data_IF_015435401519
#
_entry.id   IF_015435401519
#
_cell.length_a   1.000
_cell.length_b   1.000
_cell.length_c   1.000
_cell.angle_alpha   90.00
_cell.angle_beta   90.00
_cell.angle_gamma   90.00
#
_symmetry.space_group_name_H-M   'P 1'
#
loop_
_entity.id
_entity.type
_entity.pdbx_description
1 polymer ?
#
# COMPACT_ATOMS: atom_id res chain seq x y z
N UNK A 1 32.58 32.92 12.35
CA UNK A 1 32.17 33.22 11.24
C UNK A 1 31.97 32.19 10.23
N UNK A 2 31.68 30.81 11.07
CA UNK A 2 31.29 29.68 9.95
C UNK A 2 30.52 28.27 10.23
N UNK A 3 29.62 28.70 11.35
CA UNK A 3 28.45 27.60 11.82
C UNK A 3 27.20 27.79 10.84
N UNK A 4 27.32 28.52 10.39
CA UNK A 4 25.81 29.19 9.98
C UNK A 4 25.71 28.16 8.31
N UNK A 5 26.13 27.99 7.81
CA UNK A 5 26.66 27.06 6.00
C UNK A 5 26.15 25.15 6.41
N UNK A 6 26.33 25.19 7.54
CA UNK A 6 26.43 23.42 7.62
C UNK A 6 24.97 22.86 8.02
N UNK A 7 25.08 21.63 7.01
CA UNK A 7 23.95 20.47 7.18
C UNK A 7 23.80 19.66 7.92
N UNK A 8 25.15 19.63 8.74
CA UNK A 8 25.19 18.35 9.86
C UNK A 8 24.74 18.58 10.99
N UNK A 9 24.27 19.68 10.94
CA UNK A 9 22.77 19.75 12.19
C UNK A 9 21.62 19.12 11.44
N UNK A 10 21.41 18.58 10.60
CA UNK A 10 20.20 18.15 9.79
C UNK A 10 20.58 16.35 9.89
N UNK A 11 21.69 15.67 10.33
CA UNK A 11 22.05 14.67 10.43
C UNK A 11 22.19 14.25 11.52
N UNK A 12 22.12 12.80 11.31
CA UNK A 12 21.91 11.86 12.47
C UNK A 12 23.31 10.65 12.76
N UNK A 13 24.19 10.98 13.33
CA UNK A 13 25.10 10.09 13.35
C UNK A 13 24.90 8.61 13.77
N UNK A 14 23.73 8.48 14.61
CA UNK A 14 23.15 6.92 14.99
C UNK A 14 22.32 6.19 13.82
N UNK A 15 21.99 7.29 12.98
CA UNK A 15 21.06 6.98 11.40
C UNK A 15 21.32 6.60 10.55
N UNK A 16 21.32 5.28 9.91
CA UNK A 16 22.20 4.66 8.49
C UNK A 16 21.79 5.04 7.47
N UNK A 17 21.15 5.76 7.22
CA UNK A 17 20.70 6.38 5.78
C UNK A 17 21.87 7.91 6.27
N UNK A 18 21.42 8.91 7.34
CA UNK A 18 22.47 9.43 7.99
C UNK A 18 23.87 9.83 7.63
N UNK A 19 24.34 8.66 7.63
CA UNK A 19 25.78 8.27 7.93
C UNK A 19 26.38 7.91 6.40
N UNK A 20 25.27 7.05 5.32
CA UNK A 20 25.53 7.08 4.07
C UNK A 20 25.70 8.08 3.26
N UNK A 21 24.69 9.42 3.78
CA UNK A 21 24.78 10.24 2.58
C UNK A 21 25.46 11.21 2.95
N UNK A 22 26.55 11.24 4.65
CA UNK A 22 26.94 12.13 5.10
C UNK A 22 28.56 13.28 4.56
N UNK A 23 28.98 12.15 3.55
CA UNK A 23 29.88 12.95 2.78
C UNK A 23 29.99 13.53 1.85
N UNK A 24 28.59 13.04 1.46
CA UNK A 24 27.97 14.18 0.18
C UNK A 24 27.13 15.16 0.69
N UNK A 25 26.67 15.34 1.48
CA UNK A 25 25.69 16.49 1.50
C UNK A 25 26.69 17.30 2.47
N UNK A 26 27.92 17.19 3.52
CA UNK A 26 28.66 18.08 3.96
C UNK A 26 29.62 18.78 3.44
N UNK A 27 30.22 18.30 1.58
CA UNK A 27 31.02 18.81 0.90
C UNK A 27 29.73 19.43 -0.59
N UNK A 28 28.98 19.85 -0.51
CA UNK A 28 28.33 20.42 -1.08
C UNK A 28 28.35 21.97 -1.97
N UNK A 29 28.51 22.03 -3.19
CA UNK A 29 28.42 23.72 -3.81
C UNK A 29 27.09 24.42 -3.09
N UNK A 30 27.64 25.90 -2.38
CA UNK A 30 26.26 26.41 -1.93
C UNK A 30 24.96 26.37 -2.89
N UNK A 31 24.96 26.15 -3.56
CA UNK A 31 23.19 26.27 -4.03
C UNK A 31 22.69 24.39 -3.79
N UNK A 32 23.76 23.70 -3.96
CA UNK A 32 23.18 22.51 -3.39
C UNK A 32 23.25 22.20 -1.61
N UNK A 33 23.80 23.03 -1.35
CA UNK A 33 23.25 23.36 0.34
C UNK A 33 22.36 23.70 0.81
N UNK A 34 21.62 24.67 0.18
CA UNK A 34 20.45 25.67 0.58
C UNK A 34 19.53 25.11 -0.10
N UNK A 35 19.16 23.90 -1.53
CA UNK A 35 18.16 22.96 -1.50
C UNK A 35 18.26 22.47 -0.33
N UNK A 36 19.48 21.57 0.33
CA UNK A 36 19.56 20.42 1.21
C UNK A 36 18.46 21.01 2.84
N UNK A 37 19.21 22.62 2.99
CA UNK A 37 18.92 23.63 4.07
C UNK A 37 17.37 24.04 4.14
N UNK A 38 16.68 24.07 2.77
CA UNK A 38 15.15 24.15 2.57
C UNK A 38 14.74 22.45 2.29
N UNK A 39 15.07 21.53 2.12
CA UNK A 39 14.29 20.28 2.56
C UNK A 39 13.92 19.63 3.88
N UNK A 40 15.15 19.81 4.59
CA UNK A 40 14.81 19.73 6.05
C UNK A 40 14.19 20.23 6.93
N UNK A 41 13.09 21.73 6.15
CA UNK A 41 12.03 22.17 7.19
C UNK A 41 10.96 21.43 6.18
N UNK A 42 11.16 20.17 6.04
CA UNK A 42 9.99 19.62 5.72
C UNK A 42 8.88 19.14 6.52
N UNK A 43 9.03 18.88 7.77
CA UNK A 43 8.34 18.66 9.24
C UNK A 43 7.59 19.60 9.50
N UNK A 44 7.82 20.72 9.01
CA UNK A 44 7.16 21.87 9.84
C UNK A 44 5.40 22.01 8.96
N UNK A 45 5.45 21.56 8.03
CA UNK A 45 3.99 21.60 7.43
C UNK A 45 3.29 20.11 6.98
N UNK A 46 4.55 19.11 7.22
CA UNK A 46 4.36 18.03 6.98
C UNK A 46 3.97 17.07 8.00
N UNK A 47 2.76 16.74 7.92
CA UNK A 47 2.34 16.15 9.12
C UNK A 47 1.45 15.14 8.68
N UNK A 48 0.05 14.63 9.43
CA UNK A 48 -1.00 13.63 9.23
C UNK A 48 -2.39 14.19 8.44
N UNK A 49 -2.06 15.36 8.11
CA UNK A 49 -3.08 16.05 6.34
C UNK A 49 -2.24 15.91 5.06
N UNK A 50 -1.00 15.46 5.29
CA UNK A 50 -0.57 15.05 4.17
C UNK A 50 -0.84 16.57 2.83
N UNK A 51 -0.21 17.53 3.55
CA UNK A 51 -0.87 18.73 2.67
C UNK A 51 0.87 19.16 2.58
N UNK A 52 1.59 19.24 1.17
CA UNK A 52 2.51 20.53 0.63
C UNK A 52 2.42 21.40 0.51
N UNK A 53 2.79 22.41 1.70
CA UNK A 53 3.02 23.78 2.05
C UNK A 53 3.43 24.65 0.09
N UNK A 54 2.57 25.37 -0.47
CA UNK A 54 2.90 25.67 -1.71
C UNK A 54 3.78 26.85 -1.64
N UNK A 55 4.22 28.06 -0.75
CA UNK A 55 5.43 28.06 -0.89
C UNK A 55 6.42 27.92 -0.84
N UNK A 56 6.80 26.10 -0.21
CA UNK A 56 7.92 25.60 0.10
C UNK A 56 7.81 24.67 -1.09
N UNK A 57 6.88 24.27 -2.16
CA UNK A 57 6.48 23.37 -2.95
C UNK A 57 7.38 24.52 -4.00
N UNK A 58 7.20 25.74 -4.41
CA UNK A 58 7.63 26.78 -5.54
C UNK A 58 8.88 27.11 -5.26
N UNK A 59 9.12 26.96 -3.94
CA UNK A 59 10.97 27.55 -3.78
C UNK A 59 11.33 25.52 -4.09
N UNK A 60 11.09 24.62 -3.90
CA UNK A 60 11.91 23.38 -3.77
C UNK A 60 12.24 23.30 -5.86
N UNK A 61 10.63 23.61 -6.73
CA UNK A 61 11.19 23.25 -8.04
C UNK A 61 12.15 24.64 -8.31
N UNK A 62 12.21 25.94 -7.80
CA UNK A 62 12.98 26.53 -8.00
C UNK A 62 14.90 26.00 -7.84
N UNK A 63 14.67 26.06 -6.61
CA UNK A 63 16.29 24.85 -6.71
C UNK A 63 16.81 23.98 -6.63
N UNK A 64 15.47 23.00 -7.67
CA UNK A 64 15.90 22.03 -8.66
C UNK A 64 16.55 21.82 -9.71
N UNK A 65 16.59 23.55 -10.31
CA UNK A 65 17.35 24.22 -11.51
C UNK A 65 18.54 24.13 -11.27
N UNK A 66 19.43 24.30 -9.88
CA UNK A 66 20.49 23.91 -9.78
C UNK A 66 21.36 22.99 -10.45
N UNK A 67 22.50 22.83 -10.77
CA UNK A 67 23.32 21.87 -11.29
C UNK A 67 23.64 20.63 -10.42
N UNK A 68 23.48 19.25 -10.97
CA UNK A 68 23.37 18.16 -9.85
C UNK A 68 22.07 18.27 -9.12
N UNK A 69 21.45 18.66 -8.67
CA UNK A 69 20.16 18.94 -7.98
C UNK A 69 19.07 18.13 -7.81
N UNK A 70 19.08 17.58 -9.33
CA UNK A 70 18.22 16.13 -9.50
C UNK A 70 18.93 15.05 -9.21
N UNK A 71 20.44 14.62 -9.74
CA UNK A 71 21.09 13.50 -9.61
C UNK A 71 21.27 13.56 -7.65
N UNK A 72 21.60 14.41 -6.85
CA UNK A 72 21.57 15.14 -5.62
C UNK A 72 20.02 13.91 -5.11
N UNK A 73 18.67 14.61 -5.68
CA UNK A 73 17.50 13.89 -4.85
C UNK A 73 17.54 12.39 -5.49
N UNK A 74 17.77 12.31 -6.60
CA UNK A 74 17.85 10.25 -6.45
C UNK A 74 18.79 9.54 -5.78
N UNK A 75 19.77 10.22 -5.89
CA UNK A 75 20.75 9.50 -4.77
C UNK A 75 20.34 9.65 -2.91
N UNK A 76 20.02 10.69 -2.72
CA UNK A 76 19.37 10.64 -1.52
C UNK A 76 18.05 9.58 -0.99
N UNK A 77 17.29 9.56 -2.13
CA UNK A 77 16.21 8.32 -2.62
C UNK A 77 16.32 6.99 -2.02
N UNK A 78 17.68 7.07 -3.12
CA UNK A 78 18.30 5.73 -3.92
C UNK A 78 18.65 5.32 -2.00
N UNK A 79 19.44 5.87 -1.50
CA UNK A 79 19.87 5.61 -0.24
C UNK A 79 18.90 5.32 0.85
N UNK A 80 17.99 5.72 1.05
CA UNK A 80 16.25 5.66 1.82
C UNK A 80 16.15 4.19 1.58
N UNK A 81 15.92 4.02 0.11
CA UNK A 81 15.04 2.58 -0.44
C UNK A 81 16.52 1.36 0.03
N UNK A 82 17.76 1.66 -0.12
CA UNK A 82 18.91 0.84 0.20
C UNK A 82 18.59 0.35 1.55
N UNK A 83 19.47 -0.94 1.72
CA UNK A 83 19.03 -2.43 3.05
C UNK A 83 18.49 -1.37 4.19
N UNK A 84 18.23 -1.84 5.36
CA UNK A 84 17.66 -1.98 6.23
C UNK A 84 16.50 -0.45 6.14
N UNK A 85 15.42 -0.19 6.69
CA UNK A 85 14.57 0.89 7.21
C UNK A 85 15.83 2.18 7.58
N UNK A 86 15.08 3.93 7.48
CA UNK A 86 15.25 4.65 7.98
C UNK A 86 15.89 4.49 9.60
N UNK A 87 15.04 3.88 9.87
CA UNK A 87 15.08 3.79 11.60
C UNK A 87 15.90 2.80 12.45
N UNK A 88 16.61 2.07 11.24
CA UNK A 88 17.52 1.27 11.60
C UNK A 88 17.29 -0.08 11.91
N UNK A 89 15.63 -1.00 12.37
CA UNK A 89 15.96 -2.46 12.27
C UNK A 89 15.73 -3.37 11.03
N UNK A 90 16.48 -4.15 11.27
CA UNK A 90 15.81 -5.48 10.12
C UNK A 90 16.08 -6.71 10.98
N UNK A 91 16.31 -6.49 12.21
CA UNK A 91 16.69 -8.25 12.63
C UNK A 91 15.92 -8.55 13.63
N UNK A 92 14.59 -9.22 13.77
CA UNK A 92 13.79 -10.00 14.38
C UNK A 92 13.51 -9.76 16.22
N UNK A 93 15.28 -9.53 16.54
CA UNK A 93 15.09 -9.70 18.26
C UNK A 93 15.73 -7.90 18.47
N UNK A 94 15.60 -7.03 17.40
CA UNK A 94 15.99 -5.80 17.87
C UNK A 94 14.33 -4.88 17.55
N UNK A 95 13.47 -5.78 16.38
CA UNK A 95 12.24 -4.81 17.20
C UNK A 95 11.24 -5.18 18.03
N UNK A 96 11.24 -5.93 18.85
CA UNK A 96 10.76 -6.70 20.45
C UNK A 96 11.85 -5.26 20.97
N UNK A 97 13.17 -4.91 20.93
CA UNK A 97 13.19 -4.10 22.00
C UNK A 97 12.86 -2.40 21.34
N UNK A 98 13.26 -2.03 20.50
CA UNK A 98 12.37 -0.88 19.83
C UNK A 98 10.86 -0.74 20.34
N UNK A 99 9.67 -1.71 20.51
CA UNK A 99 8.46 -1.72 21.01
C UNK A 99 8.04 -1.25 22.46
N UNK A 100 9.00 -1.56 22.83
CA UNK A 100 9.16 -0.71 24.86
C UNK A 100 9.73 0.38 24.47
N UNK A 101 10.33 1.00 23.30
CA UNK A 101 11.71 2.17 23.70
C UNK A 101 10.87 3.31 22.72
N UNK A 102 10.65 4.41 23.17
CA UNK A 102 10.00 6.11 23.08
C UNK A 102 10.87 6.38 22.51
N UNK A 103 12.57 6.33 21.36
CA UNK A 103 13.57 7.08 21.17
C UNK A 103 12.76 8.40 20.27
N UNK A 104 13.30 9.29 21.05
CA UNK A 104 12.94 10.90 19.76
C UNK A 104 13.12 10.10 18.73
N UNK A 105 12.13 11.13 17.83
CA UNK A 105 12.33 11.38 16.27
C UNK A 105 13.71 11.73 15.99
N UNK A 106 14.49 10.88 15.26
CA UNK A 106 15.53 11.49 14.57
C UNK A 106 15.41 12.73 13.61
N UNK A 107 16.49 13.81 14.24
CA UNK A 107 16.51 15.11 13.74
C UNK A 107 17.22 15.11 11.79
N UNK A 108 17.29 14.36 11.34
CA UNK A 108 17.51 13.78 10.08
C UNK A 108 16.09 13.46 9.35
N UNK A 109 15.02 13.07 9.79
CA UNK A 109 13.88 12.61 9.61
C UNK A 109 12.19 13.75 8.29
N UNK A 110 12.89 15.50 9.39
CA UNK A 110 12.34 16.30 8.08
C UNK A 110 13.52 16.01 7.18
N UNK A 111 14.42 15.65 7.22
CA UNK A 111 15.41 16.00 5.64
C UNK A 111 14.98 14.88 4.95
N UNK A 112 14.82 14.02 5.35
CA UNK A 112 13.96 12.55 4.59
C UNK A 112 13.13 12.47 3.90
N UNK A 113 11.66 13.20 4.50
CA UNK A 113 10.65 13.50 4.15
C UNK A 113 11.01 14.69 2.93
N UNK A 114 11.55 15.88 3.16
CA UNK A 114 12.01 16.68 2.43
C UNK A 114 12.47 16.03 0.96
N UNK A 115 13.80 14.90 0.59
CA UNK A 115 14.11 14.40 -0.15
C UNK A 115 12.90 13.42 -1.11
N UNK A 116 12.60 12.66 -0.19
CA UNK A 116 11.16 12.47 -0.94
C UNK A 116 10.13 13.12 -1.13
N UNK A 117 9.45 13.95 -0.89
CA UNK A 117 8.60 15.14 -1.79
C UNK A 117 9.30 15.77 -2.92
N UNK A 118 10.86 15.88 -2.80
CA UNK A 118 11.03 17.13 -4.00
C UNK A 118 11.41 15.68 -5.23
N UNK A 119 11.44 14.63 -4.80
CA UNK A 119 11.43 13.71 -5.83
C UNK A 119 10.38 13.96 -6.79
N UNK A 120 9.56 13.83 -6.76
CA UNK A 120 8.08 14.43 -7.08
C UNK A 120 8.16 15.82 -8.61
N UNK A 121 8.91 16.11 -8.53
CA UNK A 121 9.53 17.07 -9.44
C UNK A 121 10.23 17.44 -10.02
N UNK A 122 10.87 16.38 -9.65
CA UNK A 122 12.35 16.09 -10.67
C UNK A 122 11.95 16.15 -12.20
N UNK A 123 12.59 16.62 -13.38
CA UNK A 123 12.06 16.78 -14.79
C UNK A 123 12.74 15.83 -15.82
N UNK A 124 13.84 15.34 -15.03
CA UNK A 124 14.24 13.80 -16.11
C UNK A 124 13.57 12.77 -16.23
N UNK A 125 13.78 11.93 -16.87
CA UNK A 125 13.11 10.18 -16.68
C UNK A 125 12.94 9.56 -15.06
N UNK A 126 12.26 9.66 -14.93
CA UNK A 126 12.10 8.43 -13.66
C UNK A 126 12.89 7.41 -13.61
N UNK A 127 13.30 6.77 -14.57
CA UNK A 127 14.10 5.53 -14.23
C UNK A 127 14.08 4.53 -12.62
N UNK A 128 15.01 4.64 -12.12
CA UNK A 128 14.88 4.04 -10.97
C UNK A 128 14.25 4.75 -10.18
N UNK A 129 13.97 5.59 -9.98
CA UNK A 129 13.24 6.33 -8.98
C UNK A 129 11.94 6.06 -8.57
N UNK A 130 11.16 5.74 -9.44
CA UNK A 130 9.74 5.11 -8.76
C UNK A 130 10.03 4.11 -7.87
N UNK A 131 10.72 3.02 -8.61
CA UNK A 131 11.29 1.56 -7.64
C UNK A 131 11.55 1.69 -6.45
N UNK A 132 12.42 3.08 -6.43
CA UNK A 132 13.42 3.18 -4.99
C UNK A 132 12.07 4.08 -4.14
N UNK A 133 11.07 4.71 -4.43
CA UNK A 133 10.08 5.22 -3.47
C UNK A 133 9.17 4.55 -3.30
N UNK A 134 8.91 3.40 -4.31
CA UNK A 134 8.20 2.47 -3.88
C UNK A 134 8.33 1.43 -2.94
N UNK A 135 9.64 0.86 -3.03
CA UNK A 135 10.03 0.13 -1.88
C UNK A 135 10.58 1.50 -0.26
N UNK A 136 10.83 2.26 -0.60
CA UNK A 136 10.65 3.37 0.58
C UNK A 136 9.10 3.29 0.84
N UNK A 137 8.67 3.72 0.88
CA UNK A 137 7.10 3.72 0.77
C UNK A 137 6.75 2.08 2.02
N UNK A 138 7.09 1.21 1.19
CA UNK A 138 6.68 -0.18 1.65
C UNK A 138 7.37 -0.34 3.39
N UNK A 139 8.59 0.13 3.24
CA UNK A 139 9.25 0.02 4.55
C UNK A 139 8.76 0.30 5.20
N UNK A 140 7.70 1.73 4.63
CA UNK A 140 7.12 2.57 6.13
C UNK A 140 6.06 2.37 6.06
N UNK A 141 5.63 1.55 5.93
CA UNK A 141 3.94 1.13 5.80
C UNK A 141 3.62 -0.42 6.52
N UNK A 142 4.70 -1.24 6.36
CA UNK A 142 4.34 -2.66 6.75
C UNK A 142 3.82 -3.57 5.49
N UNK A 143 4.24 -2.85 4.84
CA UNK A 143 3.95 -3.86 3.17
C UNK A 143 5.58 -4.87 3.16
N UNK A 144 6.05 -5.31 4.05
CA UNK A 144 7.52 -5.89 3.63
C UNK A 144 6.95 -7.13 4.40
N UNK A 145 8.19 -8.51 4.21
CA UNK A 145 7.69 -9.55 4.70
C UNK A 145 8.59 -9.48 6.25
N UNK A 146 9.50 -8.73 6.20
CA UNK A 146 10.26 -8.66 7.13
C UNK A 146 9.52 -7.06 7.71
N UNK A 147 9.80 -7.08 9.23
CA UNK A 147 9.35 -6.06 9.72
C UNK A 147 10.25 -4.63 9.56
N UNK A 148 9.63 -3.48 9.46
CA UNK A 148 10.85 -2.26 9.09
C UNK A 148 9.82 -1.30 10.04
N UNK A 149 10.13 -0.28 11.01
CA UNK A 149 9.58 0.50 11.37
C UNK A 149 9.00 1.23 11.00
N UNK A 150 7.95 1.73 11.12
CA UNK A 150 6.81 2.46 10.21
C UNK A 150 7.31 3.75 10.49
N UNK A 151 6.97 4.53 9.91
CA UNK A 151 6.58 5.94 9.35
C UNK A 151 5.77 6.46 8.60
N UNK A 152 4.53 6.59 8.76
CA UNK A 152 3.56 6.94 8.03
C UNK A 152 3.87 8.46 7.14
N UNK A 153 4.67 9.17 7.56
CA UNK A 153 4.82 10.87 6.66
C UNK A 153 5.86 10.36 5.48
N UNK A 154 6.54 9.28 6.25
CA UNK A 154 8.01 9.00 4.64
C UNK A 154 7.10 8.04 4.29
N UNK A 155 6.25 7.51 4.63
CA UNK A 155 5.61 6.38 3.30
C UNK A 155 4.60 7.62 2.80
N UNK A 156 3.90 8.38 3.07
CA UNK A 156 3.07 9.39 2.97
C UNK A 156 3.29 10.25 1.85
N UNK A 157 5.22 10.57 1.94
CA UNK A 157 5.56 11.46 1.24
C UNK A 157 6.15 10.90 -0.34
N UNK A 158 6.40 9.86 0.02
CA UNK A 158 6.68 8.74 -1.40
C UNK A 158 5.58 8.49 -2.00
N UNK A 159 4.30 7.84 -1.29
CA UNK A 159 2.99 8.04 -2.26
C UNK A 159 3.04 9.38 -3.21
N UNK A 160 2.84 10.38 -2.19
CA UNK A 160 2.98 12.03 -2.84
C UNK A 160 3.66 12.16 -4.03
N UNK A 161 5.00 11.58 -3.70
CA UNK A 161 5.65 12.01 -5.31
C UNK A 161 5.46 11.38 -6.57
N UNK A 162 5.45 9.86 -5.63
CA UNK A 162 5.24 8.46 -7.03
C UNK A 162 3.56 9.58 -7.64
N UNK A 163 2.38 10.37 -7.54
CA UNK A 163 1.51 10.83 -7.44
C UNK A 163 1.41 11.97 -8.70
N UNK A 164 2.83 12.63 -8.71
CA UNK A 164 3.21 13.79 -9.23
C UNK A 164 4.19 12.98 -10.51
N UNK A 165 5.05 11.98 -10.61
CA UNK A 165 5.87 11.48 -11.32
C UNK A 165 5.25 11.28 -12.87
N UNK A 166 5.12 11.09 -14.06
CA UNK A 166 4.96 10.69 -15.32
C UNK A 166 5.25 9.46 -15.94
N UNK A 167 4.38 8.63 -16.72
CA UNK A 167 5.10 7.39 -16.92
C UNK A 167 4.24 6.25 -16.65
N UNK A 168 3.85 5.09 -17.79
CA UNK A 168 3.15 4.31 -17.14
C UNK A 168 3.69 3.36 -15.90
N UNK A 169 4.79 3.21 -15.78
CA UNK A 169 6.33 2.79 -15.12
C UNK A 169 5.80 2.95 -13.59
N UNK A 170 5.45 4.50 -13.06
CA UNK A 170 5.24 4.89 -11.92
C UNK A 170 3.59 4.33 -12.04
N UNK A 171 2.58 4.14 -12.92
CA UNK A 171 1.46 4.13 -12.31
C UNK A 171 1.45 2.53 -11.85
N UNK A 172 1.97 1.29 -12.90
CA UNK A 172 2.61 0.37 -12.38
C UNK A 172 2.94 0.07 -10.63
N UNK A 173 3.98 0.79 -10.41
CA UNK A 173 4.04 1.04 -8.83
C UNK A 173 3.25 1.23 -8.13
N UNK A 174 2.36 2.05 -8.45
CA UNK A 174 1.13 2.46 -7.56
C UNK A 174 0.10 1.62 -7.27
N UNK A 175 -0.13 1.03 -8.56
CA UNK A 175 -0.53 -0.19 -8.50
C UNK A 175 -0.46 -1.43 -7.51
N UNK A 176 1.42 -1.46 -7.83
CA UNK A 176 1.13 -2.68 -6.89
C UNK A 176 1.56 -2.35 -5.14
N UNK A 177 1.80 -1.04 -4.85
CA UNK A 177 1.39 -0.65 -3.70
C UNK A 177 0.13 -0.91 -2.66
N UNK A 178 -0.88 0.10 -4.29
CA UNK A 178 -2.35 -0.41 -3.53
C UNK A 178 -2.35 -1.59 -3.45
N UNK A 179 -2.22 -2.74 -3.43
CA UNK A 179 -2.44 -4.85 -3.65
C UNK A 179 -1.92 -4.82 -2.21
N UNK A 180 -0.21 -4.17 -2.31
CA UNK A 180 0.06 -4.55 -0.64
C UNK A 180 -0.04 -3.57 0.33
N UNK A 181 -0.48 -2.59 0.39
CA UNK A 181 -0.42 -1.60 1.31
C UNK A 181 -1.70 -1.82 1.66
N UNK A 182 -1.62 -2.31 3.40
CA UNK A 182 -3.33 -2.23 4.02
C UNK A 182 -4.46 -1.06 3.96
N UNK A 183 -4.89 -1.09 3.58
CA UNK A 183 -6.13 0.17 3.68
C UNK A 183 -6.63 0.71 4.98
N UNK A 184 -6.17 0.06 6.25
CA UNK A 184 -5.61 0.70 7.34
C UNK A 184 -5.07 1.81 7.45
N UNK A 185 -4.09 1.88 7.03
CA UNK A 185 -2.87 2.60 7.14
C UNK A 185 -3.46 3.90 7.04
N UNK A 186 -2.83 4.80 7.81
CA UNK A 186 -3.52 6.33 7.13
C UNK A 186 -2.43 7.09 6.20
N UNK A 187 -1.49 6.45 5.68
CA UNK A 187 -1.06 7.38 4.67
C UNK A 187 -2.09 6.70 3.07
N UNK A 188 -2.37 5.26 3.37
CA UNK A 188 -3.32 4.75 2.42
C UNK A 188 -4.27 6.09 1.53
N UNK A 189 -5.19 7.00 2.08
CA UNK A 189 -5.76 7.71 1.70
C UNK A 189 -5.06 8.33 0.52
N UNK A 190 -3.76 8.72 0.40
CA UNK A 190 -2.31 9.67 -0.18
C UNK A 190 -1.83 8.81 -1.24
N UNK A 191 -1.96 7.22 -1.55
CA UNK A 191 -1.60 6.15 -1.95
C UNK A 191 -3.10 6.43 -3.10
N UNK A 192 -4.43 6.05 -2.32
CA UNK A 192 -5.54 6.03 -3.25
C UNK A 192 -5.47 7.26 -4.11
N UNK A 193 -5.29 8.45 -3.40
CA UNK A 193 -5.18 10.13 -4.25
C UNK A 193 -4.17 9.91 -5.66
N UNK A 194 -2.75 9.19 -5.27
CA UNK A 194 -1.79 9.30 -6.20
C UNK A 194 -1.88 8.34 -7.42
N UNK A 195 -2.64 7.15 -7.01
CA UNK A 195 -3.25 6.39 -8.23
C UNK A 195 -4.59 6.91 -8.64
N UNK A 196 -5.33 7.42 -8.56
CA UNK A 196 -6.10 8.61 -9.23
C UNK A 196 -5.95 9.52 -10.22
N UNK A 197 -4.97 10.40 -9.55
CA UNK A 197 -4.17 11.27 -10.26
C UNK A 197 -3.31 10.67 -11.47
N UNK A 198 -2.25 9.74 -10.78
CA UNK A 198 -1.69 9.62 -12.23
C UNK A 198 -2.32 8.36 -13.28
N UNK A 199 -3.50 7.71 -13.14
CA UNK A 199 -4.55 7.08 -14.22
C UNK A 199 -5.19 8.26 -14.66
N UNK A 200 -5.77 9.26 -14.45
CA UNK A 200 -6.10 10.29 -14.86
C UNK A 200 -5.46 10.82 -16.12
N UNK A 201 -4.16 10.95 -15.20
CA UNK A 201 -3.05 11.98 -16.61
C UNK A 201 -2.86 10.79 -17.53
N UNK A 202 -2.84 9.26 -17.97
CA UNK A 202 -2.70 8.34 -18.40
C UNK A 202 -3.96 8.01 -19.06
N UNK A 203 -5.01 8.71 -19.29
CA UNK A 203 -6.43 8.13 -19.61
C UNK A 203 -6.97 6.86 -19.10
N UNK A 204 -6.37 6.43 -18.02
CA UNK A 204 -7.14 5.04 -17.63
C UNK A 204 -8.71 5.17 -17.13
N UNK A 205 -9.67 4.36 -17.75
CA UNK A 205 -11.18 4.73 -17.17
C UNK A 205 -11.09 4.05 -16.01
N UNK A 206 -12.39 4.87 -15.52
CA UNK A 206 -12.67 5.24 -13.85
C UNK A 206 -13.17 3.70 -13.43
N UNK A 207 -13.41 2.71 -14.45
CA UNK A 207 -13.90 1.42 -14.14
C UNK A 207 -12.20 0.49 -13.54
N UNK A 208 -11.64 0.43 -14.80
CA UNK A 208 -10.03 0.06 -14.76
C UNK A 208 -9.14 0.50 -13.18
N UNK A 209 -9.48 1.30 -13.21
CA UNK A 209 -8.89 2.18 -10.99
C UNK A 209 -10.11 1.32 -10.47
N UNK A 210 -11.59 1.31 -10.73
CA UNK A 210 -12.18 0.90 -9.44
C UNK A 210 -11.50 -0.88 -9.29
N UNK A 211 -11.66 -1.59 -10.45
CA UNK A 211 -10.97 -3.00 -10.63
C UNK A 211 -10.08 -3.05 -9.94
N UNK A 212 -8.91 -2.55 -10.41
CA UNK A 212 -7.67 -2.96 -9.60
C UNK A 212 -6.94 -1.93 -8.43
N UNK A 213 -7.82 -0.82 -7.90
CA UNK A 213 -8.03 -0.53 -6.51
C UNK A 213 -8.49 -1.26 -5.29
N UNK A 214 -9.25 -2.49 -5.34
CA UNK A 214 -9.76 -3.18 -4.44
C UNK A 214 -8.74 -3.14 -3.58
N UNK A 215 -9.38 -2.89 -1.88
CA UNK A 215 -8.63 -3.31 -1.17
C UNK A 215 -8.23 -4.96 -0.38
N UNK A 216 -7.10 -5.36 -0.50
CA UNK A 216 -7.09 -6.91 0.05
C UNK A 216 -6.83 -6.81 1.42
N UNK A 217 -7.63 -5.70 2.26
CA UNK A 217 -7.35 -6.35 3.64
C UNK A 217 -5.96 -6.48 4.38
N UNK A 218 -4.89 -7.03 3.33
CA UNK A 218 -4.22 -7.91 4.31
C UNK A 218 -4.23 -9.77 4.38
N UNK A 219 -5.60 -9.75 3.56
CA UNK A 219 -6.16 -11.21 3.45
C UNK A 219 -4.74 -11.92 2.88
N UNK A 220 -4.57 -13.00 2.85
CA UNK A 220 -3.88 -14.33 1.91
C UNK A 220 -4.72 -14.71 0.98
N UNK A 221 -4.02 -15.68 0.41
CA UNK A 221 -4.82 -16.13 -1.21
C UNK A 221 -6.08 -17.06 -0.34
N UNK A 222 -6.06 -17.59 0.43
CA UNK A 222 -7.14 -18.64 1.02
C UNK A 222 -7.92 -17.73 1.66
N UNK A 223 -7.91 -16.93 1.89
CA UNK A 223 -8.90 -15.63 2.59
C UNK A 223 -9.16 -15.45 3.74
N UNK A 224 -7.90 -15.79 4.26
CA UNK A 224 -7.41 -15.50 5.88
C UNK A 224 -6.59 -14.46 6.08
N UNK A 225 -6.94 -13.59 7.11
CA UNK A 225 -5.88 -12.61 7.92
C UNK A 225 -5.34 -13.35 9.67
N UNK A 226 -4.54 -13.73 9.81
CA UNK A 226 -4.22 -13.68 10.96
C UNK A 226 -3.34 -12.68 12.12
N UNK A 227 -3.88 -12.29 13.25
CA UNK A 227 -3.16 -11.20 13.81
C UNK A 227 -3.05 -11.77 15.04
N UNK A 228 -2.13 -11.49 15.76
CA UNK A 228 -1.38 -11.69 17.16
C UNK A 228 -0.21 -11.04 17.81
N UNK A 229 -0.10 -11.67 18.50
CA UNK A 229 1.38 -10.39 19.23
C UNK A 229 2.62 -10.25 18.78
N UNK A 230 3.34 -11.20 17.54
CA UNK A 230 4.02 -10.68 16.70
C UNK A 230 2.99 -11.14 15.70
N UNK A 231 3.19 -10.24 14.59
CA UNK A 231 2.16 -9.62 13.26
C UNK A 231 2.88 -10.94 12.50
N UNK A 232 2.21 -11.58 11.50
CA UNK A 232 2.14 -12.30 10.63
C UNK A 232 1.59 -12.01 9.28
N UNK A 233 2.78 -12.20 8.10
CA UNK A 233 1.97 -11.67 6.87
C UNK A 233 2.44 -10.15 6.62
N UNK A 234 1.23 -9.98 5.86
CA UNK A 234 1.21 -8.21 5.19
C UNK A 234 0.71 -7.34 6.27
N UNK A 235 0.34 -7.63 7.56
CA UNK A 235 -0.40 -6.50 8.45
C UNK A 235 0.64 -6.99 9.91
N UNK A 236 1.62 -6.10 9.95
CA UNK A 236 2.24 -6.02 11.46
C UNK A 236 1.69 -5.29 13.02
N UNK A 237 0.28 -5.82 12.82
CA UNK A 237 -0.61 -5.54 14.27
C UNK A 237 0.90 -6.25 15.41
N UNK A 238 0.56 -6.04 16.40
CA UNK A 238 1.39 -6.23 17.71
C UNK A 238 -0.10 -6.31 18.50
N UNK A 239 -0.94 -7.43 18.62
CA UNK A 239 -1.95 -7.35 19.59
C UNK A 239 -1.92 -8.08 20.67
N UNK A 240 -2.41 -8.13 21.48
CA UNK A 240 -2.34 -8.42 22.64
C UNK A 240 -3.08 -9.66 23.33
N UNK A 241 -3.67 -10.13 21.78
CA UNK A 241 -4.60 -11.48 21.92
C UNK A 241 -3.79 -11.97 20.39
N UNK A 242 -4.63 -12.97 19.61
CA UNK A 242 -4.73 -13.83 18.89
C UNK A 242 -6.16 -13.89 18.26
N UNK A 243 -5.97 -13.53 16.66
CA UNK A 243 -7.42 -13.77 15.82
C UNK A 243 -6.88 -14.13 14.50
N UNK A 244 -7.78 -15.29 13.96
CA UNK A 244 -8.11 -14.71 12.56
C UNK A 244 -9.48 -14.35 12.01
N UNK A 245 -8.97 -13.58 11.16
CA UNK A 245 -10.45 -12.96 10.40
C UNK A 245 -10.33 -14.33 8.92
N UNK A 246 -11.25 -14.64 8.36
CA UNK A 246 -11.96 -15.28 7.40
C UNK A 246 -12.85 -14.93 6.68
N UNK A 247 -12.50 -14.33 5.22
CA UNK A 247 -13.90 -14.90 4.13
C UNK A 247 -14.29 -16.43 3.73
N UNK A 248 -15.58 -16.58 3.46
CA UNK A 248 -15.76 -17.80 3.36
C UNK A 248 -16.67 -17.71 1.85
N UNK A 249 -16.17 -19.05 1.10
CA UNK A 249 -16.68 -19.41 -0.06
C UNK A 249 -18.60 -18.03 -0.14
N UNK A 250 -19.23 -18.42 0.86
CA UNK A 250 -20.71 -17.53 0.72
C UNK A 250 -20.72 -16.47 0.49
N UNK A 251 -19.00 -15.78 0.96
CA UNK A 251 -19.40 -14.67 1.25
C UNK A 251 -19.33 -14.20 3.13
N UNK A 252 -19.53 -15.03 3.89
CA UNK A 252 -19.74 -14.85 4.97
C UNK A 252 -18.11 -14.13 5.76
N UNK A 253 -17.79 -13.27 6.34
CA UNK A 253 -17.22 -13.15 7.12
C UNK A 253 -17.04 -13.50 8.71
N UNK A 254 -16.23 -14.07 8.89
CA UNK A 254 -15.86 -14.52 10.23
C UNK A 254 -14.73 -13.91 11.51
N UNK A 255 -14.49 -13.81 12.50
CA UNK A 255 -13.65 -13.67 13.82
C UNK A 255 -13.63 -15.12 14.12
N UNK A 256 -12.46 -15.21 14.52
CA UNK A 256 -11.90 -16.59 15.40
C UNK A 256 -11.10 -16.22 16.62
N UNK A 257 -11.92 -15.91 17.61
CA UNK A 257 -10.72 -15.42 19.01
C UNK A 257 -9.73 -16.69 19.50
N UNK A 258 -8.78 -16.43 19.62
CA UNK A 258 -7.83 -17.19 20.47
C UNK A 258 -7.33 -17.68 21.33
N UNK A 259 -7.85 -18.00 22.14
CA UNK A 259 -7.40 -17.91 23.89
C UNK A 259 -5.97 -18.69 24.05
N UNK A 260 -5.24 -18.66 24.68
CA UNK A 260 -3.63 -18.65 25.27
C UNK A 260 -3.49 -20.93 25.21
N UNK A 261 -4.99 -21.35 25.33
CA UNK A 261 -4.42 -22.85 25.82
C UNK A 261 -5.33 -23.11 23.96
N UNK A 262 -5.41 -22.13 22.44
CA UNK A 262 -5.52 -22.65 21.68
C UNK A 262 -7.29 -23.02 21.24
N UNK A 263 -7.71 -22.49 21.94
CA UNK A 263 -9.41 -22.40 21.95
C UNK A 263 -10.16 -21.39 21.12
N UNK A 264 -10.84 -21.45 20.28
CA UNK A 264 -11.19 -20.69 19.35
C UNK A 264 -12.95 -20.18 19.48
N UNK A 265 -13.12 -19.18 19.67
CA UNK A 265 -14.34 -18.60 19.73
C UNK A 265 -14.72 -17.93 18.38
N UNK A 266 -15.29 -18.61 17.71
CA UNK A 266 -16.12 -17.80 16.47
C UNK A 266 -17.02 -16.95 16.68
N UNK A 267 -16.83 -15.73 15.87
CA UNK A 267 -17.84 -14.82 15.54
C UNK A 267 -18.11 -14.27 14.56
N UNK A 268 -19.06 -13.62 13.88
CA UNK A 268 -20.03 -13.45 12.87
C UNK A 268 -20.62 -11.39 13.61
N UNK A 269 -20.43 -11.20 11.88
CA UNK A 269 -21.30 -9.29 11.88
C UNK A 269 -22.64 -9.50 13.14
N UNK A 270 -22.72 -8.39 14.45
CA UNK A 270 -21.72 -7.60 14.17
C UNK A 270 -20.26 -7.22 15.11
N UNK A 271 -19.57 -8.39 14.79
CA UNK A 271 -18.47 -8.92 15.29
C UNK A 271 -18.21 -8.75 16.82
N UNK A 272 -18.82 -9.04 17.68
CA UNK A 272 -19.24 -8.97 19.20
C UNK A 272 -17.75 -9.75 19.45
N UNK A 273 -16.51 -8.94 20.24
CA UNK A 273 -15.92 -9.96 21.02
C UNK A 273 -16.74 -11.23 22.46
N UNK A 274 -15.63 -12.13 22.33
CA UNK A 274 -16.05 -13.17 23.65
C UNK A 274 -16.22 -12.09 24.99
N UNK A 275 -16.83 -13.05 25.63
CA UNK A 275 -16.98 -12.21 27.28
C UNK A 275 -16.23 -12.06 28.02
N UNK A 276 -15.58 -11.08 28.66
CA UNK A 276 -14.61 -11.54 29.12
C UNK A 276 -12.84 -11.13 28.19
N UNK A 277 -12.94 -11.03 26.92
CA UNK A 277 -11.62 -10.49 25.92
C UNK A 277 -11.30 -9.08 26.56
N UNK A 278 -12.03 -7.92 26.29
CA UNK A 278 -11.96 -6.62 26.69
C UNK A 278 -11.09 -6.38 28.15
N UNK A 279 -11.79 -7.59 29.10
CA UNK A 279 -10.65 -7.17 30.44
C UNK A 279 -9.33 -8.11 30.44
N UNK A 280 -9.39 -9.05 29.68
CA UNK A 280 -8.16 -9.63 29.67
C UNK A 280 -6.96 -9.16 28.57
N UNK A 281 -7.39 -8.14 27.55
CA UNK A 281 -6.42 -7.66 26.79
C UNK A 281 -6.98 -6.36 26.41
N UNK A 282 -6.26 -5.43 25.79
CA UNK A 282 -6.32 -4.14 25.49
C UNK A 282 -7.35 -3.89 24.84
N UNK A 283 -8.48 -3.50 25.23
CA UNK A 283 -9.79 -3.21 24.63
C UNK A 283 -9.05 -2.40 23.35
N UNK A 284 -8.52 -1.14 22.86
CA UNK A 284 -8.18 -0.59 21.58
C UNK A 284 -7.63 -2.12 20.43
N UNK A 285 -7.46 -3.31 20.93
CA UNK A 285 -6.72 -4.45 20.25
C UNK A 285 -7.97 -5.06 19.62
N UNK A 286 -8.85 -5.57 20.16
CA UNK A 286 -10.49 -5.83 20.46
C UNK A 286 -11.04 -4.82 19.13
N UNK A 287 -11.02 -4.09 19.66
CA UNK A 287 -11.79 -3.32 18.67
C UNK A 287 -11.05 -2.85 17.69
N UNK A 288 -9.76 -3.11 17.25
CA UNK A 288 -9.04 -3.06 16.19
C UNK A 288 -9.26 -4.02 15.02
N UNK A 289 -9.81 -5.28 15.57
CA UNK A 289 -9.76 -7.00 15.04
C UNK A 289 -11.63 -6.62 14.33
N UNK A 290 -12.11 -5.81 15.21
CA UNK A 290 -13.61 -5.60 14.84
C UNK A 290 -14.06 -4.84 13.99
N UNK A 291 -13.21 -3.37 13.78
CA UNK A 291 -12.95 -2.82 12.46
C UNK A 291 -12.31 -3.56 11.25
N UNK A 292 -11.79 -3.94 11.70
CA UNK A 292 -10.84 -5.14 9.81
C UNK A 292 -12.15 -5.71 9.61
N UNK A 293 -12.41 -6.98 10.77
CA UNK A 293 -13.37 -7.66 10.04
C UNK A 293 -14.88 -7.24 8.82
N UNK A 294 -15.24 -5.86 9.96
CA UNK A 294 -16.16 -4.85 9.22
C UNK A 294 -16.00 -4.30 7.70
N UNK A 295 -14.45 -3.87 7.78
CA UNK A 295 -14.00 -3.34 6.70
C UNK A 295 -13.84 -4.17 5.11
N UNK A 296 -13.41 -5.43 5.62
CA UNK A 296 -13.73 -6.50 4.67
C UNK A 296 -15.02 -6.88 4.59
N UNK A 297 -15.98 -6.97 5.11
CA UNK A 297 -17.25 -7.19 5.04
C UNK A 297 -17.82 -6.18 4.14
N UNK A 298 -17.86 -4.45 4.52
CA UNK A 298 -18.03 -3.63 3.72
C UNK A 298 -17.27 -3.50 2.37
N UNK A 299 -16.01 -3.90 2.24
CA UNK A 299 -15.74 -4.34 0.88
C UNK A 299 -16.27 -5.21 0.09
N UNK A 300 -16.69 -6.64 0.46
CA UNK A 300 -17.09 -7.42 0.19
C UNK A 300 -18.64 -7.09 -0.63
N UNK A 301 -19.54 -6.87 0.00
CA UNK A 301 -20.52 -5.84 0.00
C UNK A 301 -20.58 -4.98 -1.48
N UNK A 302 -19.19 -3.92 -1.68
CA UNK A 302 -19.31 -2.99 -2.49
C UNK A 302 -19.06 -3.87 -3.82
N UNK A 303 -18.08 -5.23 -4.00
CA UNK A 303 -17.88 -5.68 -5.20
C UNK A 303 -18.97 -6.72 -5.14
N UNK A 304 -19.42 -7.20 -4.56
CA UNK A 304 -20.81 -7.91 -5.35
C UNK A 304 -21.95 -7.05 -5.39
N UNK A 305 -22.01 -5.48 -5.26
CA UNK A 305 -22.87 -5.08 -5.82
C UNK A 305 -22.20 -4.51 -6.95
N UNK A 306 -20.93 -3.89 -7.29
CA UNK A 306 -20.15 -3.38 -8.40
C UNK A 306 -20.03 -4.81 -9.71
N UNK A 307 -19.60 -5.96 -9.18
CA UNK A 307 -20.11 -7.23 -10.28
C UNK A 307 -21.05 -7.36 -10.78
N UNK A 308 -22.27 -7.11 -9.73
CA UNK A 308 -24.05 -7.14 -10.30
C UNK A 308 -24.12 -6.42 -11.21
N UNK A 309 -23.46 -5.17 -10.91
CA UNK A 309 -23.80 -3.81 -11.98
C UNK A 309 -22.85 -4.09 -13.49
N UNK A 310 -21.76 -5.05 -13.83
CA UNK A 310 -21.50 -5.35 -14.71
C UNK A 310 -22.04 -6.43 -16.31
N UNK A 311 -23.50 -6.78 -14.90
CA UNK A 311 -23.97 -8.15 -15.81
C UNK A 311 -25.00 -6.80 -16.71
N UNK A 312 -24.64 -7.62 -17.93
CA UNK A 312 -25.37 -6.82 -19.77
C UNK A 312 -24.68 -5.55 -19.63
N UNK A 313 -23.48 -5.18 -19.26
CA UNK A 313 -22.40 -4.26 -20.32
C UNK A 313 -21.49 -4.98 -21.57
N UNK A 314 -21.74 -6.42 -21.20
CA UNK A 314 -21.37 -7.42 -22.63
C UNK A 314 -19.80 -6.61 -22.39
N UNK A 315 -19.01 -6.26 -21.26
CA UNK A 315 -17.20 -6.11 -20.95
C UNK A 315 -16.27 -7.46 -21.18
N UNK A 316 -15.35 -7.43 -21.77
CA UNK A 316 -14.48 -8.76 -21.81
C UNK A 316 -13.36 -8.32 -21.48
N UNK A 317 -12.94 -8.94 -20.56
CA UNK A 317 -10.99 -8.96 -20.19
C UNK A 317 -9.90 -10.04 -20.98
N UNK A 318 -8.97 -9.97 -20.91
CA UNK A 318 -7.79 -10.34 -21.07
C UNK A 318 -8.23 -11.75 -19.62
N UNK A 319 -7.81 -13.08 -20.06
CA UNK A 319 -7.68 -13.58 -18.82
C UNK A 319 -6.76 -13.38 -17.22
N UNK A 320 -5.63 -13.11 -18.03
CA UNK A 320 -4.75 -12.57 -17.09
C UNK A 320 -4.85 -12.07 -16.08
N UNK A 321 -5.89 -11.06 -16.69
CA UNK A 321 -6.19 -9.73 -15.76
C UNK A 321 -7.70 -10.21 -15.43
N UNK A 322 -8.22 -11.10 -16.29
CA UNK A 322 -9.51 -11.93 -14.92
C UNK A 322 -9.34 -12.09 -13.81
N UNK A 323 -8.42 -13.47 -14.05
CA UNK A 323 -7.68 -13.75 -12.87
C UNK A 323 -6.78 -12.96 -11.77
N UNK A 324 -6.32 -11.85 -12.30
CA UNK A 324 -5.16 -11.28 -11.43
C UNK A 324 -6.30 -10.37 -10.35
N UNK A 325 -6.97 -9.66 -11.55
CA UNK A 325 -8.19 -8.72 -10.26
C UNK A 325 -9.47 -9.07 -10.14
N UNK A 326 -10.15 -10.37 -10.55
CA UNK A 326 -10.92 -10.80 -10.03
C UNK A 326 -11.12 -12.19 -9.29
N UNK A 327 -10.25 -13.59 -9.80
CA UNK A 327 -10.46 -15.12 -9.79
C UNK A 327 -10.00 -14.92 -8.56
N UNK A 328 -8.26 -13.99 -8.18
CA UNK A 328 -7.39 -14.67 -7.60
C UNK A 328 -7.55 -13.46 -6.62
N UNK A 329 -7.75 -12.69 -6.57
CA UNK A 329 -8.39 -11.63 -5.20
C UNK A 329 -8.97 -12.27 -4.02
N UNK A 330 -8.69 -12.31 -3.40
CA UNK A 330 -9.05 -12.48 -1.87
C UNK A 330 -10.50 -12.07 -1.69
N UNK A 331 -11.14 -10.64 -2.08
CA UNK A 331 -12.46 -10.30 -1.40
C UNK A 331 -13.00 -10.72 -2.82
N UNK A 332 -12.63 -10.01 -3.66
CA UNK A 332 -13.54 -9.86 -5.44
C UNK A 332 -13.44 -11.51 -5.92
N UNK A 333 -12.26 -12.40 -5.43
CA UNK A 333 -12.96 -13.56 -6.17
C UNK A 333 -13.76 -14.56 -5.58
N UNK A 334 -14.09 -14.17 -4.29
CA UNK A 334 -15.71 -14.94 -3.33
C UNK A 334 -16.47 -14.32 -4.48
N UNK A 335 -16.64 -13.04 -4.83
CA UNK A 335 -17.80 -12.89 -5.78
C UNK A 335 -17.81 -13.21 -6.94
N UNK A 336 -16.36 -13.36 -7.32
CA UNK A 336 -16.33 -13.50 -9.07
C UNK A 336 -16.71 -15.44 -8.73
N UNK A 337 -16.20 -15.82 -7.70
CA UNK A 337 -16.76 -17.59 -8.08
C UNK A 337 -18.23 -17.94 -7.94
N UNK A 338 -19.05 -16.80 -7.12
CA UNK A 338 -20.28 -16.72 -6.89
C UNK A 338 -21.14 -17.05 -8.52
N UNK A 339 -20.29 -15.88 -9.17
CA UNK A 339 -21.27 -15.30 -10.46
C UNK A 339 -21.12 -16.60 -11.77
N UNK A 340 -22.19 -16.16 -12.21
CA UNK A 340 -21.76 -16.65 -13.71
C UNK A 340 -20.56 -16.10 -15.00
N UNK A 341 -19.50 -16.48 -15.20
CA UNK A 341 -19.06 -16.53 -16.32
C UNK A 341 -19.02 -17.04 -17.62
N UNK A 342 -17.81 -16.49 -18.91
CA UNK A 342 -18.12 -17.08 -19.97
C UNK A 342 -16.67 -16.59 -21.14
N UNK A 343 -15.72 -17.70 -20.97
CA UNK A 343 -14.48 -17.52 -21.71
C UNK A 343 -15.14 -17.89 -23.37
N UNK A 344 -14.22 -17.42 -24.20
CA UNK A 344 -13.62 -17.12 -25.84
C UNK A 344 -12.21 -17.49 -25.52
N UNK A 345 -11.84 -18.93 -26.72
CA UNK A 345 -10.28 -18.94 -27.02
C UNK A 345 -10.61 -18.31 -28.95
N UNK A 346 -9.33 -18.20 -29.17
CA UNK A 346 -9.29 -17.54 -30.35
C UNK A 346 -9.70 -18.59 -31.89
N UNK A 347 -10.25 -19.48 -31.16
CA UNK A 347 -10.83 -20.76 -32.12
C UNK A 347 -11.86 -20.72 -33.17
N UNK A 348 -12.48 -19.22 -32.57
CA UNK A 348 -13.82 -19.40 -33.44
C UNK A 348 -14.77 -19.59 -33.28
N UNK A 349 -14.98 -20.69 -31.55
CA UNK A 349 -16.21 -21.37 -31.27
C UNK A 349 -17.32 -20.49 -30.24
N UNK A 350 -17.00 -19.51 -30.27
CA UNK A 350 -17.50 -18.40 -29.28
C UNK A 350 -17.55 -18.62 -27.91
N UNK A 351 -18.04 -17.78 -27.35
CA UNK A 351 -18.18 -17.81 -26.02
C UNK A 351 -19.04 -19.13 -25.05
N UNK A 352 -18.14 -19.75 -24.28
CA UNK A 352 -18.60 -21.01 -23.32
C UNK A 352 -18.78 -20.59 -21.63
N UNK A 353 -19.45 -21.57 -21.11
CA UNK A 353 -19.65 -21.23 -19.10
C UNK A 353 -17.96 -21.72 -19.19
N UNK A 354 -17.34 -20.80 -17.86
CA UNK A 354 -16.70 -21.07 -17.04
C UNK A 354 -16.77 -20.88 -15.82
N UNK A 355 -17.04 -21.67 -14.86
CA UNK A 355 -17.06 -21.89 -13.60
C UNK A 355 -15.26 -21.66 -13.09
N UNK A 356 -15.50 -20.70 -12.27
CA UNK A 356 -14.47 -19.94 -11.71
C UNK A 356 -13.82 -20.72 -10.49
N UNK A 357 -14.25 -21.57 -10.16
CA UNK A 357 -14.14 -22.43 -8.79
C UNK A 357 -13.50 -23.60 -9.40
N UNK A 358 -13.63 -24.01 -10.64
CA UNK A 358 -13.49 -25.87 -11.01
C UNK A 358 -11.72 -25.14 -11.35
N UNK A 359 -10.86 -25.58 -10.42
CA UNK A 359 -9.51 -25.57 -10.22
C UNK A 359 -8.89 -25.76 -11.27
N UNK A 360 -9.12 -26.53 -12.40
CA UNK A 360 -8.04 -27.19 -13.88
C UNK A 360 -8.63 -25.95 -15.17
N UNK A 361 -9.84 -25.69 -15.11
CA UNK A 361 -10.23 -25.36 -16.42
C UNK A 361 -10.05 -23.43 -16.35
N UNK A 362 -10.38 -22.88 -15.00
CA UNK A 362 -9.87 -21.54 -15.07
C UNK A 362 -8.71 -21.45 -14.77
N UNK A 363 -7.85 -22.02 -14.66
CA UNK A 363 -6.31 -21.63 -14.39
C UNK A 363 -5.28 -21.66 -15.51
N UNK A 364 -5.98 -22.81 -16.68
CA UNK A 364 -5.69 -23.61 -18.14
C UNK A 364 -5.75 -22.83 -18.86
N UNK A 365 -6.92 -21.57 -19.01
CA UNK A 365 -7.24 -20.41 -19.90
C UNK A 365 -6.09 -19.85 -20.35
N UNK A 366 -5.18 -19.78 -21.94
CA UNK A 366 -4.78 -18.82 -22.57
C UNK A 366 -4.66 -18.05 -21.78
N UNK A 367 -3.53 -16.70 -22.23
CA UNK A 367 -3.57 -15.45 -21.10
C UNK A 367 -4.63 -14.77 -22.04
N UNK A 368 -4.26 -15.04 -23.61
CA UNK A 368 -5.14 -14.39 -24.71
C UNK A 368 -6.72 -14.64 -24.63
N UNK A 369 -7.46 -15.62 -24.00
CA UNK A 369 -8.69 -15.63 -23.87
C UNK A 369 -9.29 -14.17 -23.45
N UNK A 370 -10.78 -14.54 -24.00
CA UNK A 370 -11.45 -13.50 -23.87
C UNK A 370 -12.28 -13.91 -22.86
N UNK A 371 -12.61 -13.14 -21.68
CA UNK A 371 -13.66 -13.26 -20.50
C UNK A 371 -14.73 -12.30 -19.97
N UNK A 372 -15.87 -12.83 -20.00
CA UNK A 372 -17.06 -11.93 -19.54
C UNK A 372 -17.75 -12.58 -18.54
N UNK A 373 -18.30 -11.36 -18.02
CA UNK A 373 -19.55 -12.10 -17.37
C UNK A 373 -20.92 -12.07 -18.24
N UNK A 374 -21.32 -13.43 -18.14
CA UNK A 374 -22.80 -13.47 -18.52
C UNK A 374 -24.14 -12.80 -17.95
N UNK A 375 -24.57 -12.50 -19.19
CA UNK A 375 -25.73 -11.56 -18.64
C UNK A 375 -26.57 -12.49 -17.64
N UNK A 376 -27.54 -11.96 -17.07
CA UNK A 376 -28.17 -12.75 -16.04
C UNK A 376 -29.37 -12.95 -17.25
N UNK A 377 -29.76 -14.10 -17.66
CA UNK A 377 -30.98 -14.47 -18.16
C UNK A 377 -32.60 -13.47 -17.84
N UNK A 378 -32.78 -12.55 -18.26
CA UNK A 378 -33.92 -11.67 -18.03
C UNK A 378 -35.30 -12.74 -17.93
N UNK A 379 -35.27 -13.35 -16.61
CA UNK A 379 -36.28 -13.90 -16.29
C UNK A 379 -37.68 -13.09 -16.66
N UNK A 380 -38.09 -13.69 -17.96
CA UNK A 380 -39.61 -12.89 -18.08
C UNK A 380 -40.53 -14.15 -16.78
N UNK A 381 -40.89 -12.53 -15.73
CA UNK A 381 -41.88 -13.12 -14.57
C UNK A 381 -42.69 -12.82 -16.02
N UNK A 382 -43.78 -14.04 -15.99
CA UNK A 382 -44.81 -13.98 -16.78
C UNK A 382 -45.89 -14.29 -16.00
#
# INVERSE_FOLDING_TARGET
MSESTSVTHLLDPDNAWSVRVRDRLVSLPPDLTELVRHLGTASEFWNWRYKVDTPWKRRTRQLLKADGAEDLVRYAVRELAAKRSFHGAAEENTVIRELGQSRADSPARGLAIGFALAAGWIRQDPGPLAADLALLARKNVQAMEVYHKVDDDLAGAAFASLGELPGPAVLDELWDLHYWVPSARHPHKVLAKSVKKSAARLGVPPHEVAERTVPRHGLEKDGTLTLGWIGRGALWWNLALDAVISVHASGQVTVDWIDKDGTATRTTHPFRSPTGYKSRTWSDDVDGVRRQAKRIETTLAEERTRLRALAGEGRTWCADDWRRFYRDHPVTGVVTRSLNWEYEVSDGGGFRPLDPGAGTDAATLPSTARVRLRAEDSCQDS
#
